data_IF_582538566278
#
_entry.id   IF_582538566278
#
_cell.length_a   1.000
_cell.length_b   1.000
_cell.length_c   1.000
_cell.angle_alpha   90.00
_cell.angle_beta   90.00
_cell.angle_gamma   90.00
#
_symmetry.space_group_name_H-M   'P 1'
#
loop_
_entity.id
_entity.type
_entity.pdbx_description
1 polymer ?
#
# COMPACT_ATOMS: atom_id res chain seq x y z
N UNK A 1 -2.14 7.57 16.84
CA UNK A 1 -2.51 8.76 16.20
C UNK A 1 -2.62 8.46 14.98
N UNK A 2 -3.68 8.79 13.95
CA UNK A 2 -3.48 8.83 12.69
C UNK A 2 -3.00 10.20 12.20
N UNK A 3 -2.35 10.06 11.15
CA UNK A 3 -1.98 11.35 10.45
C UNK A 3 -3.02 12.21 10.10
N UNK A 4 -2.66 13.53 10.21
CA UNK A 4 -4.01 14.77 9.76
C UNK A 4 -3.07 15.48 8.49
N UNK A 5 -3.95 14.86 7.39
CA UNK A 5 -2.77 15.38 6.17
C UNK A 5 -3.45 16.75 5.91
N UNK A 6 -2.77 17.66 5.43
CA UNK A 6 -3.19 18.53 4.57
C UNK A 6 -3.88 18.55 3.08
N UNK A 7 -5.34 18.30 3.37
CA UNK A 7 -6.04 17.92 1.91
C UNK A 7 -6.48 19.41 1.12
N UNK A 8 -6.24 18.71 0.18
CA UNK A 8 -6.23 19.92 -1.38
C UNK A 8 -7.10 19.62 -2.13
N UNK A 9 -8.49 20.28 -3.00
CA UNK A 9 -9.05 19.72 -3.92
C UNK A 9 -8.29 20.06 -5.13
N UNK A 10 -8.71 19.38 -6.06
CA UNK A 10 -7.75 19.09 -7.50
C UNK A 10 -8.77 19.84 -8.35
N UNK A 11 -10.18 19.89 -8.05
CA UNK A 11 -11.44 20.80 -8.83
C UNK A 11 -12.08 21.96 -7.97
N UNK A 12 -13.37 22.52 -8.06
CA UNK A 12 -13.37 23.18 -7.28
C UNK A 12 -14.58 23.01 -6.49
N UNK A 13 -14.97 21.77 -6.58
CA UNK A 13 -15.84 20.79 -5.53
C UNK A 13 -14.87 21.00 -3.95
N UNK A 14 -15.07 20.76 -2.91
CA UNK A 14 -14.97 20.73 -1.77
C UNK A 14 -13.81 19.42 -1.77
N UNK A 15 -12.95 19.32 -0.81
CA UNK A 15 -11.65 18.45 -0.58
C UNK A 15 -12.40 17.46 0.30
N UNK A 16 -12.42 16.04 -0.14
CA UNK A 16 -12.45 14.61 1.17
C UNK A 16 -12.09 14.73 2.20
N UNK A 17 -12.14 14.61 3.57
CA UNK A 17 -12.02 14.37 5.14
C UNK A 17 -11.08 13.28 4.98
N UNK A 18 -9.77 13.42 5.87
CA UNK A 18 -8.72 11.88 5.18
C UNK A 18 -9.54 10.81 6.41
N UNK A 19 -10.01 10.99 7.49
CA UNK A 19 -10.58 10.16 8.17
C UNK A 19 -12.19 9.35 7.59
N UNK A 20 -13.04 9.99 6.47
CA UNK A 20 -14.05 9.51 6.02
C UNK A 20 -13.41 8.45 4.81
N UNK A 21 -11.92 8.93 4.28
CA UNK A 21 -11.71 8.17 3.25
C UNK A 21 -10.53 6.65 3.65
N UNK A 22 -9.88 6.99 4.13
CA UNK A 22 -8.74 6.10 5.31
C UNK A 22 -9.83 4.64 5.01
N UNK A 23 -11.02 4.66 5.79
CA UNK A 23 -11.92 3.33 6.16
C UNK A 23 -12.18 2.75 4.67
N UNK A 24 -12.02 3.53 3.55
CA UNK A 24 -12.22 3.11 2.56
C UNK A 24 -11.27 2.29 1.67
N UNK A 25 -10.00 2.97 1.77
CA UNK A 25 -8.83 2.71 1.41
C UNK A 25 -8.64 0.96 2.22
N UNK A 26 -8.74 1.17 3.43
CA UNK A 26 -8.10 -0.48 4.37
C UNK A 26 -9.40 -1.51 3.87
N UNK A 27 -10.36 -0.85 3.15
CA UNK A 27 -11.51 -1.97 2.92
C UNK A 27 -11.21 -2.56 1.54
N UNK A 28 -10.40 -1.98 0.77
CA UNK A 28 -9.84 -2.49 -0.75
C UNK A 28 -9.26 -3.61 0.05
N UNK A 29 -9.48 -4.98 -1.16
CA UNK A 29 -9.07 -6.16 -1.53
C UNK A 29 -8.57 -6.28 -2.90
N UNK A 30 -8.40 -5.44 -4.24
CA UNK A 30 -8.37 -5.28 -5.18
C UNK A 30 -6.87 -5.86 -5.46
N UNK A 31 -6.33 -5.92 -6.67
CA UNK A 31 -4.97 -5.89 -7.16
C UNK A 31 -4.95 -4.70 -7.24
N UNK A 32 -3.28 -4.14 -6.45
CA UNK A 32 -2.69 -3.08 -6.47
C UNK A 32 -1.42 -2.93 -7.78
N UNK A 33 -1.32 -1.73 -8.04
CA UNK A 33 -0.27 -1.63 -9.16
C UNK A 33 0.53 -1.21 -8.44
N UNK A 34 2.25 -1.68 -8.37
CA UNK A 34 3.06 -0.91 -7.75
C UNK A 34 4.26 -0.60 -8.56
N UNK A 35 4.38 0.95 -9.01
CA UNK A 35 5.65 1.46 -10.11
C UNK A 35 6.92 1.53 -8.72
N UNK A 36 7.81 1.39 -9.40
CA UNK A 36 8.86 1.76 -9.21
C UNK A 36 9.88 2.10 -9.88
N UNK A 37 11.16 2.77 -9.86
CA UNK A 37 11.72 3.67 -10.87
C UNK A 37 13.02 3.07 -11.06
N UNK A 38 13.52 2.33 -11.77
CA UNK A 38 15.12 1.83 -12.30
C UNK A 38 15.67 2.87 -12.22
N UNK A 39 17.38 2.03 -11.87
CA UNK A 39 18.43 3.47 -11.82
C UNK A 39 18.37 4.37 -13.32
N UNK A 40 17.67 3.67 -14.38
CA UNK A 40 18.04 4.08 -15.64
C UNK A 40 16.70 5.40 -15.76
N UNK A 41 15.90 5.67 -14.79
CA UNK A 41 14.47 6.52 -14.69
C UNK A 41 13.51 5.77 -15.35
N UNK A 42 13.44 4.58 -15.81
CA UNK A 42 12.18 3.76 -16.64
C UNK A 42 11.13 3.70 -15.32
N UNK A 43 9.90 3.38 -15.82
CA UNK A 43 9.28 2.99 -14.43
C UNK A 43 9.08 1.35 -14.60
N UNK A 44 8.94 0.65 -13.65
CA UNK A 44 8.46 -0.66 -13.39
C UNK A 44 7.10 -0.75 -12.88
N UNK A 45 6.38 -1.02 -13.51
CA UNK A 45 5.20 -1.48 -12.70
C UNK A 45 4.65 -2.96 -12.56
N UNK A 46 3.93 -3.41 -11.70
CA UNK A 46 3.61 -4.79 -11.44
C UNK A 46 2.76 -4.66 -10.13
N UNK A 47 1.75 -5.63 -10.66
CA UNK A 47 1.02 -6.23 -10.12
C UNK A 47 1.22 -6.70 -8.56
N UNK A 48 0.38 -6.40 -7.05
CA UNK A 48 0.41 -7.10 -6.17
C UNK A 48 -0.60 -7.01 -5.40
N UNK A 49 -0.87 -7.36 -4.20
CA UNK A 49 -1.68 -7.84 -3.14
C UNK A 49 -1.15 -6.88 -1.95
N UNK A 50 -2.07 -5.90 -1.36
CA UNK A 50 -1.64 -4.92 -0.13
C UNK A 50 -2.63 -5.23 1.02
N UNK A 51 -2.51 -5.27 1.50
CA UNK A 51 -3.39 -5.28 3.32
C UNK A 51 -3.08 -3.46 4.35
N UNK A 52 -4.44 -2.87 4.21
CA UNK A 52 -3.61 -1.98 5.33
C UNK A 52 -3.98 -2.28 6.57
N UNK A 53 -2.31 -1.85 7.45
CA UNK A 53 -2.15 -2.43 8.89
C UNK A 53 -1.78 -0.71 9.32
N UNK A 54 -1.72 -0.55 10.61
CA UNK A 54 -1.80 0.57 11.01
C UNK A 54 -1.48 2.02 10.11
N UNK A 55 -2.81 2.02 9.56
CA UNK A 55 -3.22 3.29 8.73
C UNK A 55 -2.24 2.93 7.22
N UNK A 56 -1.48 2.37 7.13
CA UNK A 56 -0.54 2.21 5.98
C UNK A 56 -0.60 0.85 5.30
N UNK A 57 -0.72 0.96 3.56
CA UNK A 57 -0.84 0.00 2.73
C UNK A 57 0.70 -1.22 2.30
N UNK A 58 0.36 -2.70 3.71
CA UNK A 58 1.64 -3.37 3.48
C UNK A 58 1.55 -4.57 2.32
N UNK A 59 2.52 -4.40 1.49
CA UNK A 59 2.79 -5.63 0.88
C UNK A 59 4.01 -6.64 1.34
N UNK A 60 3.41 -7.96 0.39
CA UNK A 60 4.47 -9.17 0.35
C UNK A 60 5.26 -9.00 -1.00
N UNK A 61 6.43 -9.38 -0.60
CA UNK A 61 7.39 -9.37 -1.90
C UNK A 61 8.58 -10.42 -1.90
N UNK A 62 8.38 -11.42 -2.78
CA UNK A 62 9.81 -12.63 -2.61
C UNK A 62 11.16 -11.54 -2.99
N UNK A 63 12.26 -12.16 -2.09
CA UNK A 63 13.15 -11.70 -1.85
C UNK A 63 14.06 -11.47 -3.63
N UNK A 64 14.29 -12.44 -4.53
CA UNK A 64 14.67 -12.92 -5.63
C UNK A 64 13.69 -12.08 -6.84
N UNK A 65 12.60 -10.72 -6.27
CA UNK A 65 12.17 -10.48 -7.53
C UNK A 65 12.46 -9.26 -8.29
N UNK A 66 12.21 -8.54 -9.23
CA UNK A 66 12.80 -7.65 -10.05
C UNK A 66 12.71 -6.30 -9.08
N UNK A 67 11.27 -6.22 -8.47
CA UNK A 67 10.64 -4.96 -7.64
C UNK A 67 11.44 -5.08 -6.52
N UNK A 68 11.64 -6.08 -5.74
CA UNK A 68 12.62 -6.40 -4.45
C UNK A 68 13.90 -5.74 -4.69
N UNK A 69 14.91 -6.00 -5.32
CA UNK A 69 15.98 -5.28 -5.53
C UNK A 69 15.92 -3.79 -6.12
N UNK A 70 15.05 -3.70 -6.79
CA UNK A 70 14.47 -2.24 -7.35
C UNK A 70 14.46 -1.63 -5.92
N UNK A 71 13.53 -2.17 -4.92
CA UNK A 71 12.97 -1.48 -3.41
C UNK A 71 14.49 -1.00 -2.95
N UNK A 72 15.40 -1.69 -2.89
CA UNK A 72 16.78 -1.93 -2.39
C UNK A 72 17.59 -0.48 -2.79
N UNK A 73 17.24 -0.53 -3.64
CA UNK A 73 18.14 0.80 -4.63
C UNK A 73 17.56 2.15 -4.12
N UNK A 74 15.83 2.30 -4.57
CA UNK A 74 15.53 3.13 -4.32
C UNK A 74 13.85 2.80 -3.99
N UNK A 75 13.32 3.69 -2.28
CA UNK A 75 12.08 3.06 -1.83
C UNK A 75 11.17 4.22 -2.06
N UNK A 76 11.61 4.61 -2.90
CA UNK A 76 10.80 5.47 -3.57
C UNK A 76 9.36 4.58 -4.46
N UNK A 77 8.25 5.04 -4.54
CA UNK A 77 6.98 4.29 -4.79
C UNK A 77 5.77 4.93 -5.38
N UNK A 78 4.86 4.26 -6.10
CA UNK A 78 3.59 4.57 -6.70
C UNK A 78 2.64 3.39 -6.51
N UNK A 79 1.58 3.43 -5.49
CA UNK A 79 0.83 2.26 -5.70
C UNK A 79 -0.83 3.19 -5.92
N UNK A 80 -0.79 2.01 -6.97
CA UNK A 80 -2.50 2.31 -7.70
C UNK A 80 -3.56 1.32 -7.38
N UNK A 81 -4.18 1.95 -7.20
CA UNK A 81 -5.66 0.82 -6.97
C UNK A 81 -7.23 1.17 -6.91
N UNK A 82 -8.00 0.74 -6.94
CA UNK A 82 -8.97 1.19 -6.39
C UNK A 82 -9.94 0.69 -5.80
N UNK A 83 -11.10 1.33 -5.20
CA UNK A 83 -12.12 0.81 -4.24
C UNK A 83 -13.36 0.41 -4.24
N UNK A 84 -13.78 0.43 -5.69
CA UNK A 84 -15.38 1.07 -6.37
C UNK A 84 -15.76 1.79 -5.81
N UNK A 85 -15.23 3.10 -4.55
CA UNK A 85 -15.72 3.99 -4.61
C UNK A 85 -14.99 5.01 -5.37
N UNK A 86 -13.60 4.81 -5.15
CA UNK A 86 -12.34 5.96 -5.70
C UNK A 86 -11.26 5.35 -6.18
N UNK A 87 -10.63 5.39 -7.18
CA UNK A 87 -9.66 5.49 -8.00
C UNK A 87 -8.41 6.00 -6.89
N UNK A 88 -7.63 5.52 -6.27
CA UNK A 88 -6.29 5.46 -5.53
C UNK A 88 -4.87 6.06 -5.79
N UNK A 89 -3.98 6.69 -5.64
CA UNK A 89 -2.76 6.53 -5.65
C UNK A 89 -1.95 7.00 -4.30
N UNK A 90 -1.44 5.91 -3.39
CA UNK A 90 -0.74 6.25 -3.07
C UNK A 90 1.02 6.72 -3.26
N UNK A 91 1.75 7.72 -2.98
CA UNK A 91 2.92 8.08 -3.27
C UNK A 91 3.54 8.22 -2.11
N UNK A 92 4.81 7.34 -1.76
CA UNK A 92 5.53 7.72 -0.83
C UNK A 92 7.04 6.51 -0.63
N UNK A 93 7.45 6.22 -0.02
CA UNK A 93 8.42 5.30 0.54
C UNK A 93 8.40 4.40 1.48
N UNK A 94 9.20 3.09 0.94
CA UNK A 94 8.84 2.16 1.37
C UNK A 94 9.47 1.54 2.40
N UNK A 95 9.20 0.87 3.93
CA UNK A 95 10.37 0.58 4.69
C UNK A 95 9.92 -1.04 4.92
N UNK A 96 10.71 -1.85 5.14
CA UNK A 96 10.76 -3.41 5.94
C UNK A 96 10.39 -3.37 7.28
N UNK A 97 9.35 -3.66 7.11
CA UNK A 97 8.86 -4.66 8.53
C UNK A 97 9.41 -5.65 8.91
N UNK A 98 9.98 -5.85 9.61
CA UNK A 98 10.96 -6.78 10.92
C UNK A 98 10.35 -7.17 11.97
N UNK A 99 9.54 -6.19 12.94
CA UNK A 99 8.69 -6.28 14.00
C UNK A 99 7.85 -7.26 14.04
N UNK A 100 8.18 -8.46 15.11
CA UNK A 100 6.87 -9.89 15.14
C UNK A 100 5.69 -9.50 15.05
N UNK A 101 5.25 -8.51 16.05
CA UNK A 101 3.64 -8.14 16.50
C UNK A 101 3.04 -7.76 15.11
N UNK A 102 3.92 -7.08 14.38
CA UNK A 102 3.20 -6.50 13.09
C UNK A 102 3.56 -6.71 11.92
N UNK A 103 4.26 -7.85 11.77
CA UNK A 103 4.18 -9.12 11.16
C UNK A 103 2.95 -10.01 11.11
N UNK A 104 2.81 -10.00 12.23
CA UNK A 104 1.92 -11.18 12.91
C UNK A 104 0.19 -10.59 12.29
N UNK A 105 0.13 -9.24 12.53
CA UNK A 105 -1.24 -8.05 12.20
C UNK A 105 -1.30 -8.39 10.86
N UNK A 106 -0.28 -8.34 9.86
CA UNK A 106 0.04 -8.45 8.23
C UNK A 106 -0.67 -9.64 7.97
N UNK A 107 0.03 -10.49 8.27
CA UNK A 107 -0.52 -11.98 8.24
C UNK A 107 -2.06 -12.02 8.56
N UNK A 108 -2.47 -11.97 9.93
CA UNK A 108 -3.87 -11.40 10.09
C UNK A 108 -5.04 -11.21 8.60
N UNK A 109 -4.42 -10.03 8.75
CA UNK A 109 -5.02 -9.10 7.71
C UNK A 109 -5.21 -9.74 6.02
N UNK A 110 -4.10 -10.60 5.97
CA UNK A 110 -4.13 -10.81 4.50
C UNK A 110 -4.94 -11.78 4.65
N UNK A 111 -5.19 -12.82 5.84
CA UNK A 111 -5.87 -13.82 6.06
C UNK A 111 -7.44 -13.60 5.67
N UNK A 112 -7.40 -12.36 6.61
CA UNK A 112 -9.27 -11.19 6.28
C UNK A 112 -9.65 -10.80 4.86
N UNK A 113 -8.59 -10.43 4.57
CA UNK A 113 -8.44 -9.46 3.00
C UNK A 113 -8.38 -10.49 2.09
N UNK A 114 -7.72 -11.46 1.82
CA UNK A 114 -7.25 -12.28 0.73
C UNK A 114 -7.60 -13.91 0.78
N UNK A 115 -7.56 -14.43 1.98
CA UNK A 115 -8.17 -15.31 1.92
C UNK A 115 -6.70 -16.21 2.14
N UNK A 116 -5.37 -15.10 1.95
CA UNK A 116 -3.97 -16.31 2.13
C UNK A 116 -3.86 -15.76 3.45
N UNK A 117 -2.84 -16.99 3.84
CA UNK A 117 -3.01 -17.30 5.86
C UNK A 117 -1.41 -17.19 5.78
N UNK A 118 -0.56 -16.11 5.23
CA UNK A 118 0.76 -16.56 5.89
C UNK A 118 0.97 -16.54 7.15
N UNK A 119 2.37 -16.97 7.70
CA UNK A 119 3.08 -16.85 8.97
C UNK A 119 4.36 -16.17 8.88
N UNK A 120 3.73 -16.10 9.81
CA UNK A 120 5.08 -14.75 10.55
C UNK A 120 6.41 -15.53 11.03
N UNK A 121 7.68 -15.43 10.01
CA UNK A 121 9.06 -16.19 10.73
C UNK A 121 10.34 -15.77 10.56
N UNK A 122 11.25 -15.10 11.34
CA UNK A 122 12.12 -14.74 10.71
C UNK A 122 12.23 -13.32 10.55
N UNK A 123 11.32 -12.02 10.85
CA UNK A 123 11.58 -10.94 9.88
C UNK A 123 10.56 -10.73 8.87
N UNK A 124 10.15 -12.21 8.36
CA UNK A 124 9.59 -12.36 7.03
C UNK A 124 7.89 -12.89 7.24
N UNK A 125 7.43 -13.03 6.37
CA UNK A 125 6.08 -14.18 5.88
C UNK A 125 6.54 -15.60 5.16
N UNK A 126 6.42 -16.25 5.35
CA UNK A 126 6.10 -17.56 4.99
C UNK A 126 5.03 -19.05 5.16
N UNK A 127 4.72 -19.83 4.49
CA UNK A 127 3.37 -20.52 4.47
C UNK A 127 3.31 -21.53 3.64
N UNK A 128 2.89 -22.61 3.59
CA UNK A 128 2.57 -23.97 2.78
C UNK A 128 1.62 -22.91 1.21
N UNK A 129 1.04 -22.32 1.36
CA UNK A 129 0.26 -21.56 0.28
C UNK A 129 1.37 -20.46 -0.34
N UNK A 130 2.02 -19.80 -1.33
CA UNK A 130 2.52 -19.24 -1.86
C UNK A 130 1.64 -17.92 -2.58
N UNK A 131 2.19 -16.68 -1.95
CA UNK A 131 1.57 -15.24 -2.43
C UNK A 131 1.16 -15.19 -4.05
N UNK A 132 0.23 -15.38 -4.72
CA UNK A 132 -0.43 -15.50 -6.06
C UNK A 132 0.54 -14.33 -7.11
N UNK A 133 1.28 -13.48 -6.48
CA UNK A 133 1.59 -12.44 -7.19
C UNK A 133 2.96 -12.11 -6.81
N UNK A 134 3.54 -13.04 -5.62
CA UNK A 134 5.02 -12.86 -5.04
C UNK A 134 6.09 -13.92 -5.43
N UNK A 135 5.36 -14.94 -5.90
CA UNK A 135 6.18 -16.56 -6.04
C UNK A 135 6.20 -17.33 -4.81
N UNK A 136 7.36 -18.07 -4.46
CA UNK A 136 7.88 -19.14 -3.46
C UNK A 136 8.11 -18.33 -2.43
N UNK A 137 7.46 -18.93 -1.19
CA UNK A 137 8.21 -18.09 -0.08
C UNK A 137 9.48 -18.11 0.21
N UNK A 138 9.96 -17.41 0.87
CA UNK A 138 10.17 -16.33 2.01
C UNK A 138 9.85 -15.28 1.40
N UNK A 139 9.07 -14.52 1.78
CA UNK A 139 8.33 -12.84 1.86
C UNK A 139 8.86 -11.96 2.64
N UNK A 140 9.63 -11.05 2.07
CA UNK A 140 9.83 -9.91 2.82
C UNK A 140 8.75 -8.77 2.83
N UNK A 141 7.87 -7.97 3.76
CA UNK A 141 7.07 -7.23 4.03
C UNK A 141 7.65 -6.10 4.01
N UNK A 142 6.86 -5.23 3.27
CA UNK A 142 6.96 -3.91 3.33
C UNK A 142 5.73 -2.83 3.15
N UNK A 143 5.89 -1.71 4.06
CA UNK A 143 5.18 -0.90 4.53
C UNK A 143 5.41 0.26 3.52
N UNK A 144 4.38 1.08 2.92
CA UNK A 144 4.69 2.30 1.94
C UNK A 144 3.88 3.21 3.43
N UNK A 145 5.10 4.40 3.63
CA UNK A 145 4.67 4.83 3.96
C UNK A 145 4.38 6.80 3.45
N UNK A 146 3.40 6.53 3.60
CA UNK A 146 2.60 7.86 2.74
C UNK A 146 3.24 9.02 2.55
N UNK A 147 3.52 9.59 1.68
CA UNK A 147 4.19 11.47 1.57
C UNK A 147 2.72 11.60 0.67
N UNK A 148 2.43 11.69 -0.24
CA UNK A 148 0.83 12.07 -0.94
C UNK A 148 0.08 10.97 -1.08
N UNK A 149 -1.49 11.28 -0.72
CA UNK A 149 -2.63 10.47 -1.32
C UNK A 149 -3.22 10.77 -2.24
N UNK A 150 -3.71 10.63 -3.58
CA UNK A 150 -4.71 10.64 -4.19
C UNK A 150 -6.01 10.06 -4.17
N UNK A 151 -6.89 10.52 -4.28
CA UNK A 151 -8.94 9.87 -4.57
C UNK A 151 -9.30 10.79 -5.69
N UNK A 152 -9.94 9.68 -6.35
CA UNK A 152 -10.93 10.09 -7.49
C UNK A 152 -12.14 9.83 -7.31
N UNK A 153 -13.13 10.65 -6.81
CA UNK A 153 -14.54 9.37 -6.59
C UNK A 153 -15.04 9.08 -7.75
N UNK A 154 -15.07 7.76 -8.46
CA UNK A 154 -16.12 7.24 -9.48
C UNK A 154 -16.95 6.60 -9.09
N UNK A 155 -18.02 6.68 -7.92
CA UNK A 155 -19.20 7.09 -6.97
C UNK A 155 -19.47 8.41 -6.70
N UNK A 156 -20.75 8.57 -6.41
CA UNK A 156 -21.20 9.90 -5.62
C UNK A 156 -20.59 9.87 -4.96
N UNK A 157 -19.80 10.76 -3.79
CA UNK A 157 -19.38 11.04 -2.92
C UNK A 157 -19.40 12.46 -2.47
N UNK A 158 -19.51 12.87 -0.82
CA UNK A 158 -19.71 13.95 -0.37
C UNK A 158 -18.32 15.23 -0.95
N UNK A 159 -17.38 14.93 -2.03
CA UNK A 159 -16.06 15.73 -2.26
C UNK A 159 -15.85 15.25 -3.46
N UNK A 160 -15.17 15.96 -3.87
CA UNK A 160 -14.12 16.00 -5.17
C UNK A 160 -12.85 15.36 -5.29
N UNK A 161 -11.95 15.15 -6.27
CA UNK A 161 -10.79 14.68 -6.58
C UNK A 161 -10.08 15.63 -5.77
N UNK A 162 -9.32 14.67 -4.22
CA UNK A 162 -8.68 15.29 -3.43
C UNK A 162 -7.15 15.23 -3.31
N UNK A 163 -6.17 15.92 -2.93
CA UNK A 163 -4.57 15.45 -2.93
C UNK A 163 -4.57 15.27 -1.63
N UNK A 164 -4.33 14.69 -0.05
CA UNK A 164 -3.53 14.37 1.30
C UNK A 164 -2.40 14.85 0.66
N UNK A 165 -1.04 15.51 1.44
CA UNK A 165 -0.01 15.78 1.93
C UNK A 165 0.38 15.41 3.45
N UNK A 166 1.18 14.32 3.54
CA UNK A 166 1.86 14.15 4.93
C UNK A 166 2.84 14.81 5.17
N UNK A 167 3.29 15.30 6.07
CA UNK A 167 4.36 16.28 6.37
C UNK A 167 4.89 15.48 7.34
N UNK A 168 4.82 14.54 7.84
CA UNK A 168 4.52 13.65 9.09
C UNK A 168 4.36 12.42 9.21
N UNK A 169 4.30 11.32 8.98
CA UNK A 169 3.79 9.62 9.30
C UNK A 169 4.27 9.50 10.82
N UNK A 170 3.52 9.70 11.62
CA UNK A 170 3.67 9.01 13.43
C UNK A 170 4.08 8.10 13.50
#
# INVERSE_FOLDING_TARGET
MFPDPQARSLTDEAPGAWEEVLPHLAESAGTCWLTVTRADGRPHTRPLLSVWVDGRPCFASGEGTAKSRLLTASPEVSLAFTTGRMDVVVEGAVERVLGPDRLERIAAAYAERHGWAPVAKDGELTGPDGAPTAGPPPYRVFAVVPSTVYAFPVAELPHGPTRWRFDVWP
#
